data_IF_121508047379
#
_entry.id   IF_121508047379
#
_cell.length_a   1.000
_cell.length_b   1.000
_cell.length_c   1.000
_cell.angle_alpha   90.00
_cell.angle_beta   90.00
_cell.angle_gamma   90.00
#
_symmetry.space_group_name_H-M   'P 1'
#
loop_
_entity.id
_entity.type
_entity.pdbx_description
1 polymer ?
#
# COMPACT_ATOMS: atom_id res chain seq x y z
N UNK A 1 -2.40 -25.18 -1.80
CA UNK A 1 -2.22 -24.40 -0.78
C UNK A 1 -2.40 -25.39 0.66
N UNK A 2 -0.95 -25.18 0.52
CA UNK A 2 -0.26 -25.95 1.83
C UNK A 2 -1.29 -25.16 2.94
N UNK A 3 -1.28 -23.81 3.26
CA UNK A 3 -2.17 -23.68 4.51
C UNK A 3 -3.75 -22.92 3.69
N UNK A 4 -4.91 -23.02 3.94
CA UNK A 4 -5.98 -22.44 3.84
C UNK A 4 -5.64 -20.95 4.52
N UNK A 5 -6.81 -19.77 4.03
CA UNK A 5 -6.93 -18.81 4.76
C UNK A 5 -7.33 -18.72 5.70
N UNK A 6 -7.67 -20.20 6.15
CA UNK A 6 -8.98 -20.29 7.71
C UNK A 6 -7.76 -21.07 8.46
N UNK A 7 -6.51 -21.24 8.52
CA UNK A 7 -5.47 -22.06 8.90
C UNK A 7 -4.20 -21.49 9.05
N UNK A 8 -3.75 -20.37 8.77
CA UNK A 8 -2.78 -19.65 8.69
C UNK A 8 -2.33 -19.10 9.91
N UNK A 9 -0.94 -19.41 9.96
CA UNK A 9 -0.38 -19.13 11.01
C UNK A 9 0.05 -17.37 11.03
N UNK A 10 -0.24 -16.74 12.41
CA UNK A 10 0.29 -15.61 12.38
C UNK A 10 1.43 -15.06 13.51
N UNK A 11 1.89 -14.32 13.54
CA UNK A 11 2.35 -13.73 15.05
C UNK A 11 1.25 -12.85 15.61
N UNK A 12 1.00 -12.83 17.11
CA UNK A 12 0.43 -12.26 17.46
C UNK A 12 1.00 -12.59 18.85
N UNK A 13 1.15 -11.21 19.72
CA UNK A 13 1.30 -10.84 21.33
C UNK A 13 2.87 -11.44 21.36
N UNK A 14 3.61 -11.86 20.84
CA UNK A 14 4.70 -12.76 20.99
C UNK A 14 4.97 -14.46 20.68
N UNK A 15 3.60 -14.20 20.10
CA UNK A 15 3.72 -15.82 20.22
C UNK A 15 3.22 -16.20 17.93
N UNK A 16 3.94 -17.27 18.00
CA UNK A 16 3.30 -18.01 16.62
C UNK A 16 1.76 -18.78 17.00
N UNK A 17 0.90 -18.55 16.55
CA UNK A 17 -0.55 -19.45 16.80
C UNK A 17 -1.11 -19.90 15.70
N UNK A 18 -1.80 -20.15 15.28
CA UNK A 18 -3.73 -20.37 14.12
C UNK A 18 -4.18 -18.53 14.43
N UNK A 19 -4.72 -18.23 13.09
CA UNK A 19 -5.00 -17.41 13.25
C UNK A 19 -6.47 -16.93 13.48
N UNK A 20 -7.13 -18.22 13.85
CA UNK A 20 -8.56 -18.56 14.84
C UNK A 20 -8.19 -18.49 16.21
N UNK A 21 -7.00 -18.28 16.86
CA UNK A 21 -6.92 -18.16 18.58
C UNK A 21 -6.88 -16.98 18.53
N UNK A 22 -6.49 -16.04 17.50
CA UNK A 22 -5.72 -14.37 17.56
C UNK A 22 -7.04 -13.75 17.97
N UNK A 23 -7.51 -13.49 19.57
CA UNK A 23 -8.63 -12.14 19.89
C UNK A 23 -8.29 -11.32 20.69
N UNK A 24 -8.47 -10.12 20.36
CA UNK A 24 -8.69 -8.63 21.19
C UNK A 24 -10.19 -8.30 21.74
N UNK A 25 -9.55 -8.20 22.85
CA UNK A 25 -11.04 -7.26 23.67
C UNK A 25 -11.61 -6.89 22.81
N UNK A 26 -12.96 -6.32 22.71
CA UNK A 26 -13.70 -5.52 22.13
C UNK A 26 -13.87 -4.29 22.60
N UNK A 27 -13.69 -3.75 23.54
CA UNK A 27 -12.98 -2.50 24.50
C UNK A 27 -11.73 -2.15 24.21
N UNK A 28 -11.23 -2.83 23.26
CA UNK A 28 -9.77 -2.33 23.53
C UNK A 28 -9.78 -0.82 22.34
N UNK A 29 -8.87 0.10 22.68
CA UNK A 29 -9.12 0.95 22.11
C UNK A 29 -9.01 0.94 20.58
N UNK A 30 -8.27 0.00 19.80
CA UNK A 30 -7.96 -0.24 18.57
C UNK A 30 -9.35 -0.79 18.41
N UNK A 31 -10.09 -1.55 18.79
CA UNK A 31 -11.39 -1.93 18.19
C UNK A 31 -12.79 -0.95 18.68
N UNK A 32 -12.63 0.27 19.48
CA UNK A 32 -13.52 1.43 19.66
C UNK A 32 -13.30 2.18 18.72
N UNK A 33 -11.96 2.56 19.02
CA UNK A 33 -11.58 4.28 18.12
C UNK A 33 -10.73 3.80 16.75
N UNK A 34 -10.14 2.98 16.45
CA UNK A 34 -9.35 2.41 15.24
C UNK A 34 -8.15 2.96 15.45
N UNK A 35 -7.51 2.61 17.01
CA UNK A 35 -6.08 3.57 17.54
C UNK A 35 -5.25 2.11 17.27
N UNK A 36 -4.82 1.93 15.56
CA UNK A 36 -3.48 1.14 15.38
C UNK A 36 -3.28 2.13 13.71
N UNK A 37 -1.86 1.14 13.92
CA UNK A 37 -0.88 2.00 12.46
C UNK A 37 -0.56 0.53 11.97
N UNK A 38 -0.37 0.14 10.51
CA UNK A 38 -0.29 -0.77 9.79
C UNK A 38 0.85 -0.52 8.92
N UNK A 39 1.40 -1.75 8.34
CA UNK A 39 1.75 -1.89 6.98
C UNK A 39 1.19 -3.21 6.17
N UNK A 40 1.29 -3.25 4.96
CA UNK A 40 1.11 -4.23 3.79
C UNK A 40 2.27 -4.37 3.00
N UNK A 41 3.51 -5.39 3.99
CA UNK A 41 4.48 -5.56 2.81
C UNK A 41 4.63 -6.71 1.75
N UNK A 42 4.77 -6.62 0.68
CA UNK A 42 4.83 -7.48 -0.16
C UNK A 42 5.61 -8.35 -0.33
N UNK A 43 5.35 -9.72 -0.53
CA UNK A 43 6.76 -10.61 -0.57
C UNK A 43 6.22 -11.09 -2.28
N UNK A 44 7.24 -11.22 -2.59
CA UNK A 44 7.72 -12.13 -4.33
C UNK A 44 8.12 -13.34 -4.69
N UNK A 45 7.69 -14.54 -4.92
CA UNK A 45 7.94 -15.61 -4.90
C UNK A 45 8.97 -15.62 -6.04
N UNK A 46 10.71 -15.86 -5.80
CA UNK A 46 11.64 -15.80 -7.09
C UNK A 46 11.42 -17.56 -7.59
N UNK A 47 10.94 -18.42 -8.49
CA UNK A 47 10.67 -19.46 -8.57
C UNK A 47 11.98 -19.90 -9.19
N UNK A 48 13.07 -19.51 -9.92
CA UNK A 48 14.65 -19.86 -10.29
C UNK A 48 15.08 -20.22 -9.18
N UNK A 49 15.20 -19.48 -7.73
CA UNK A 49 15.93 -19.12 -6.55
C UNK A 49 14.96 -19.89 -5.53
N UNK A 50 14.08 -20.08 -5.87
CA UNK A 50 13.12 -21.04 -4.70
C UNK A 50 13.04 -20.49 -3.65
N UNK A 51 13.02 -18.92 -3.57
CA UNK A 51 12.92 -17.97 -2.19
C UNK A 51 12.00 -17.00 -2.55
N UNK A 52 11.65 -16.75 -1.48
CA UNK A 52 10.44 -15.84 -1.10
C UNK A 52 11.01 -14.48 -0.72
N UNK A 53 10.76 -13.28 -1.25
CA UNK A 53 11.73 -11.61 -1.19
C UNK A 53 10.56 -11.21 -0.29
N UNK A 54 11.11 -10.43 1.00
CA UNK A 54 10.16 -9.45 1.26
C UNK A 54 10.72 -8.19 0.61
N UNK A 55 10.02 -7.56 0.22
CA UNK A 55 10.28 -6.29 -0.53
C UNK A 55 10.34 -4.81 -0.20
N UNK A 56 11.62 -3.78 -0.32
CA UNK A 56 11.26 -2.86 1.24
C UNK A 56 11.15 -2.99 2.30
N UNK A 57 11.22 -4.25 2.76
CA UNK A 57 11.06 -4.80 4.40
C UNK A 57 11.51 -3.15 5.24
N UNK A 58 12.98 -3.02 4.80
CA UNK A 58 13.60 -1.87 5.77
C UNK A 58 12.57 -0.74 6.15
N UNK A 59 12.24 -0.33 4.71
CA UNK A 59 11.29 1.43 4.34
C UNK A 59 9.79 0.92 5.09
N UNK A 60 9.60 0.30 5.11
CA UNK A 60 8.32 -0.35 5.41
C UNK A 60 8.03 -0.29 7.34
N UNK A 61 9.40 -0.83 7.72
CA UNK A 61 9.61 -0.45 9.25
C UNK A 61 10.08 0.73 9.49
N UNK A 62 10.49 1.38 8.48
CA UNK A 62 10.58 3.46 9.18
C UNK A 62 9.61 3.82 8.86
N UNK A 63 8.59 3.98 8.32
CA UNK A 63 7.54 4.25 7.85
C UNK A 63 5.97 3.75 9.03
N UNK A 64 6.56 2.72 9.52
CA UNK A 64 5.88 2.06 10.77
C UNK A 64 6.40 2.86 11.81
N UNK A 65 7.65 2.79 12.03
CA UNK A 65 7.98 3.56 13.44
C UNK A 65 7.42 4.92 13.55
N UNK A 66 7.65 5.54 12.05
CA UNK A 66 7.11 7.45 11.99
C UNK A 66 5.72 7.25 12.24
N UNK A 67 4.72 6.05 12.03
CA UNK A 67 3.69 6.36 12.16
C UNK A 67 3.26 6.03 13.22
N UNK A 68 3.91 4.97 14.16
CA UNK A 68 3.61 4.92 16.02
C UNK A 68 4.39 6.51 16.51
N UNK A 69 5.01 6.56 16.14
CA UNK A 69 5.65 7.62 16.81
C UNK A 69 4.83 9.13 16.89
N UNK A 70 4.00 9.42 15.35
CA UNK A 70 3.24 10.28 15.03
C UNK A 70 1.41 10.52 15.42
N UNK A 71 1.11 9.22 16.23
CA UNK A 71 -0.08 9.16 17.21
C UNK A 71 0.49 8.68 18.66
N UNK A 72 1.68 8.38 18.77
CA UNK A 72 1.76 8.34 20.31
C UNK A 72 1.42 7.00 20.88
N UNK A 73 1.67 6.03 19.82
CA UNK A 73 1.42 4.56 20.77
C UNK A 73 3.00 4.17 21.28
N UNK A 74 3.00 3.54 22.36
CA UNK A 74 3.69 3.39 23.37
C UNK A 74 3.81 1.56 22.80
N UNK A 75 4.55 1.77 21.95
CA UNK A 75 5.25 0.59 21.09
C UNK A 75 6.29 0.01 21.86
N UNK A 76 5.94 -1.55 22.43
CA UNK A 76 7.20 -1.90 23.30
C UNK A 76 8.30 -2.71 22.36
N UNK A 77 8.27 -2.73 21.00
CA UNK A 77 8.83 -3.75 20.48
C UNK A 77 9.98 -2.51 19.51
N UNK A 78 11.24 -2.93 19.24
CA UNK A 78 12.12 -2.43 18.54
C UNK A 78 12.07 -2.55 16.69
N UNK A 79 12.62 -2.05 15.68
CA UNK A 79 12.14 -2.30 14.36
C UNK A 79 12.64 -4.05 14.47
N UNK A 80 13.91 -4.80 14.98
CA UNK A 80 14.76 -5.34 14.82
C UNK A 80 13.87 -7.00 15.21
N UNK A 81 12.94 -6.51 16.46
CA UNK A 81 12.12 -7.74 17.35
C UNK A 81 10.81 -7.43 15.84
N UNK A 82 10.26 -6.84 15.16
CA UNK A 82 9.41 -6.56 13.90
C UNK A 82 9.77 -7.16 13.50
N UNK A 83 10.80 -7.23 12.42
CA UNK A 83 11.84 -8.09 11.29
C UNK A 83 11.99 -9.62 11.30
N UNK A 84 12.19 -9.75 12.97
CA UNK A 84 12.97 -11.17 13.45
C UNK A 84 11.23 -11.90 13.35
N UNK A 85 9.85 -11.10 13.86
CA UNK A 85 8.80 -11.79 14.06
C UNK A 85 7.92 -11.69 12.53
N UNK A 86 7.91 -10.77 11.75
CA UNK A 86 8.00 -10.99 10.36
C UNK A 86 8.35 -11.95 9.51
N UNK A 87 9.74 -12.28 9.78
CA UNK A 87 10.63 -13.57 9.25
C UNK A 87 10.28 -14.82 9.85
N UNK A 88 9.92 -14.83 10.80
CA UNK A 88 9.92 -16.20 11.53
C UNK A 88 8.37 -16.29 11.05
N UNK A 89 7.30 -15.79 11.19
CA UNK A 89 5.96 -16.25 10.94
C UNK A 89 5.40 -16.52 9.67
N UNK A 90 6.41 -15.52 8.37
CA UNK A 90 6.50 -16.25 6.71
C UNK A 90 7.18 -17.63 6.78
N UNK A 91 8.27 -17.76 7.08
CA UNK A 91 8.88 -18.83 7.57
C UNK A 91 8.41 -20.33 8.63
N UNK A 92 7.02 -20.09 9.47
CA UNK A 92 6.42 -20.84 9.72
C UNK A 92 4.88 -21.38 8.75
N UNK A 93 4.87 -20.52 7.95
CA UNK A 93 3.39 -20.97 6.83
C UNK A 93 4.42 -21.65 5.43
N UNK A 94 5.44 -21.92 5.21
CA UNK A 94 5.97 -22.52 4.01
C UNK A 94 5.58 -22.28 3.12
N UNK A 95 4.84 -20.91 2.81
CA UNK A 95 4.49 -20.42 1.12
C UNK A 95 5.77 -19.97 0.54
N UNK A 96 5.12 -20.43 -0.75
CA UNK A 96 5.48 -20.77 -2.37
C UNK A 96 5.32 -19.77 -3.28
N UNK A 97 4.79 -18.99 -2.63
CA UNK A 97 3.85 -18.14 -3.71
C UNK A 97 3.87 -16.29 -3.06
N UNK A 98 3.22 -15.70 -4.10
CA UNK A 98 3.62 -13.74 -3.80
C UNK A 98 2.26 -13.98 -2.76
N UNK A 99 2.67 -12.97 -1.63
CA UNK A 99 2.24 -12.18 -0.52
C UNK A 99 2.24 -11.47 -0.15
N UNK A 100 1.36 -10.78 0.31
CA UNK A 100 0.59 -9.10 1.27
C UNK A 100 0.86 -9.72 2.75
N UNK A 101 2.03 -9.57 3.14
CA UNK A 101 1.88 -9.47 4.67
C UNK A 101 0.94 -8.22 5.81
N UNK A 102 -0.06 -8.70 5.72
CA UNK A 102 -0.39 -7.04 6.75
C UNK A 102 0.36 -7.32 8.43
N UNK A 103 0.85 -6.04 8.96
CA UNK A 103 1.17 -6.23 10.09
C UNK A 103 1.07 -5.20 10.64
N UNK A 104 0.10 -4.60 11.97
CA UNK A 104 -0.46 -3.55 12.50
C UNK A 104 -0.33 -4.04 14.06
N UNK A 105 0.43 -2.40 14.68
CA UNK A 105 0.61 -2.48 16.42
C UNK A 105 -0.80 -1.46 16.30
N UNK A 106 -1.29 -1.99 17.33
CA UNK A 106 -2.31 -1.76 18.20
C UNK A 106 -2.65 -1.32 19.39
N UNK A 107 -3.36 -0.24 19.95
CA UNK A 107 -3.57 -0.07 21.42
C UNK A 107 -4.30 -0.83 21.97
N UNK A 108 -4.27 -1.86 22.41
CA UNK A 108 -4.66 -2.95 23.57
C UNK A 108 -5.70 -2.49 25.02
N UNK A 109 -6.02 -3.63 25.43
CA UNK A 109 -6.14 -3.33 26.75
C UNK A 109 -7.70 -2.81 27.02
N UNK A 110 -8.00 -2.54 28.00
CA UNK A 110 -8.45 -1.29 28.54
C UNK A 110 -8.73 0.07 28.33
N UNK A 111 -9.29 1.24 27.69
CA UNK A 111 -8.82 2.46 27.41
C UNK A 111 -9.52 2.98 26.87
N UNK A 112 -9.25 4.76 26.67
CA UNK A 112 -10.28 5.34 25.85
C UNK A 112 -9.58 5.92 24.79
N UNK A 113 -10.28 6.91 24.12
CA UNK A 113 -9.36 6.95 22.88
C UNK A 113 -8.12 8.34 23.21
N UNK A 114 -7.54 7.94 24.03
CA UNK A 114 -6.37 9.25 24.81
C UNK A 114 -5.91 7.93 25.10
N UNK A 115 -5.60 6.63 24.87
CA UNK A 115 -5.00 5.82 25.76
C UNK A 115 -3.29 5.72 24.53
N UNK A 116 -2.50 5.81 25.04
CA UNK A 116 -0.79 5.40 24.25
C UNK A 116 -0.97 4.09 24.62
N UNK A 117 -1.03 3.04 25.54
CA UNK A 117 -0.81 1.88 25.74
C UNK A 117 -1.88 1.13 26.74
N UNK A 118 -1.55 -0.06 27.07
CA UNK A 118 -0.52 -1.15 26.54
C UNK A 118 -0.59 -1.02 25.27
N UNK A 119 0.40 -1.77 23.97
CA UNK A 119 -0.05 -1.49 23.22
C UNK A 119 0.88 -2.77 22.94
N UNK A 120 0.39 -3.48 21.42
CA UNK A 120 0.88 -5.11 20.79
C UNK A 120 1.06 -4.84 19.53
N UNK A 121 1.27 -6.01 18.42
CA UNK A 121 1.59 -6.24 17.53
C UNK A 121 0.47 -7.56 16.79
N UNK A 122 0.02 -7.48 15.72
CA UNK A 122 0.20 -8.66 14.86
C UNK A 122 0.42 -8.65 13.62
N UNK A 123 1.08 -10.02 13.21
CA UNK A 123 2.04 -10.04 11.36
C UNK A 123 1.06 -11.32 11.27
N UNK A 124 0.20 -11.18 9.61
CA UNK A 124 -0.27 -11.93 9.18
C UNK A 124 0.20 -12.31 7.96
N UNK A 125 0.36 -13.40 7.71
CA UNK A 125 0.70 -13.55 5.90
C UNK A 125 -0.55 -13.61 5.30
N UNK A 126 -0.82 -12.84 3.70
CA UNK A 126 -1.56 -13.57 3.36
C UNK A 126 -1.64 -13.51 1.88
N UNK A 127 -1.67 -14.66 1.36
CA UNK A 127 -1.78 -14.94 -0.08
C UNK A 127 -1.77 -13.98 -0.96
N UNK A 128 -1.49 -13.65 -2.02
CA UNK A 128 -2.17 -12.78 -3.38
C UNK A 128 -2.71 -13.52 -4.13
N UNK A 129 -3.81 -13.66 -3.86
CA UNK A 129 -5.26 -14.00 -4.40
C UNK A 129 -4.70 -13.64 -6.46
N UNK A 130 -5.40 -14.40 -7.07
CA UNK A 130 -5.85 -14.20 -8.37
C UNK A 130 -6.43 -13.05 -8.44
N UNK A 131 -6.97 -11.45 -7.35
CA UNK A 131 -7.68 -10.83 -7.67
C UNK A 131 -6.75 -9.55 -7.90
N UNK A 132 -5.06 -9.38 -7.87
CA UNK A 132 -4.33 -8.40 -8.44
C UNK A 132 -4.51 -8.88 -9.78
N UNK A 133 -4.38 -10.05 -10.16
CA UNK A 133 -4.04 -10.21 -12.16
C UNK A 133 -5.27 -10.20 -13.25
N UNK A 134 -6.43 -10.20 -12.17
CA UNK A 134 -7.86 -9.60 -12.77
C UNK A 134 -7.25 -7.96 -13.07
N UNK A 135 -7.54 -7.03 -12.19
CA UNK A 135 -7.52 -5.50 -12.01
C UNK A 135 -6.39 -5.46 -12.92
N UNK A 136 -4.82 -5.88 -12.73
CA UNK A 136 -3.71 -5.56 -13.42
C UNK A 136 -4.17 -5.53 -15.14
N UNK A 137 -4.59 -6.76 -15.79
CA UNK A 137 -4.96 -6.53 -17.03
C UNK A 137 -5.83 -6.03 -17.58
N UNK A 138 -7.04 -5.53 -16.95
CA UNK A 138 -8.25 -4.84 -17.54
C UNK A 138 -8.02 -3.33 -17.32
N UNK A 139 -7.31 -2.92 -16.42
CA UNK A 139 -7.36 -1.30 -16.15
C UNK A 139 -8.51 -0.92 -15.17
N UNK A 140 -8.15 0.06 -14.95
CA UNK A 140 -9.79 0.90 -13.96
C UNK A 140 -10.30 1.89 -14.54
N UNK A 141 -11.58 2.17 -13.92
CA UNK A 141 -12.09 3.09 -14.66
C UNK A 141 -12.33 3.94 -13.44
N UNK A 142 -12.15 5.05 -13.21
CA UNK A 142 -12.17 6.05 -12.12
C UNK A 142 -13.04 7.18 -12.59
N UNK A 143 -13.53 7.81 -11.08
CA UNK A 143 -13.86 8.97 -10.93
C UNK A 143 -13.14 9.77 -9.88
N UNK A 144 -13.13 10.95 -10.60
CA UNK A 144 -12.93 12.36 -8.57
C UNK A 144 -13.74 11.92 -8.10
N UNK A 145 -14.02 11.83 -6.68
CA UNK A 145 -15.03 11.71 -5.69
C UNK A 145 -15.31 13.14 -5.55
N UNK A 146 -16.25 12.99 -4.91
CA UNK A 146 -16.97 13.94 -4.12
C UNK A 146 -16.30 14.57 -2.96
N UNK A 147 -15.93 13.47 -1.96
CA UNK A 147 -15.37 13.43 -1.15
C UNK A 147 -13.82 14.39 -1.42
N UNK A 148 -12.81 14.85 -0.07
CA UNK A 148 -12.13 15.21 0.02
C UNK A 148 -11.01 14.24 0.52
N UNK A 149 -9.46 14.26 0.35
CA UNK A 149 -8.48 13.53 0.82
C UNK A 149 -8.53 14.39 2.37
N UNK A 150 -8.20 12.94 3.24
CA UNK A 150 -7.48 13.92 4.81
C UNK A 150 -6.96 14.71 3.97
N UNK A 151 -6.22 16.20 5.40
CA UNK A 151 -4.97 16.63 5.34
C UNK A 151 -4.17 17.00 6.78
N UNK A 152 -2.96 17.21 6.09
CA UNK A 152 -2.09 17.17 7.31
C UNK A 152 -2.83 18.37 8.29
N UNK A 153 -4.04 19.06 8.15
CA UNK A 153 -5.01 20.09 9.27
C UNK A 153 -5.57 19.27 10.35
N UNK A 154 -5.97 18.07 9.34
CA UNK A 154 -7.26 17.22 10.39
C UNK A 154 -7.04 15.80 10.48
N UNK A 155 -5.98 14.98 9.55
CA UNK A 155 -5.72 13.89 9.81
C UNK A 155 -4.53 13.58 8.98
N UNK A 156 -3.14 13.46 9.40
CA UNK A 156 -2.20 13.50 8.33
C UNK A 156 -2.21 12.25 7.89
N UNK A 157 -2.16 12.33 6.39
CA UNK A 157 -2.11 11.18 4.58
C UNK A 157 -0.65 10.63 5.14
N UNK A 158 0.47 11.16 6.62
CA UNK A 158 1.66 10.55 6.31
C UNK A 158 1.77 9.50 7.10
N UNK A 159 0.75 9.30 8.14
CA UNK A 159 0.00 8.47 9.24
C UNK A 159 -0.79 7.34 8.69
N UNK A 160 -0.14 5.90 8.38
CA UNK A 160 -0.79 4.74 7.73
C UNK A 160 -1.43 4.07 8.95
N UNK A 161 -2.53 4.82 9.12
CA UNK A 161 -3.84 4.34 10.76
C UNK A 161 -4.94 3.79 9.75
N UNK A 162 -5.53 2.78 10.70
CA UNK A 162 -6.08 2.46 10.45
C UNK A 162 -7.79 3.44 10.40
N UNK A 163 -8.30 4.45 11.39
CA UNK A 163 -8.77 5.20 11.17
C UNK A 163 -8.98 6.34 9.76
N UNK A 164 -7.62 6.22 8.92
CA UNK A 164 -7.56 7.42 7.91
C UNK A 164 -8.22 6.47 6.93
N UNK A 165 -8.57 5.21 6.51
CA UNK A 165 -9.49 4.21 5.68
C UNK A 165 -10.65 4.45 5.86
N UNK A 166 -11.40 5.49 6.49
CA UNK A 166 -12.63 5.72 6.43
C UNK A 166 -13.13 6.90 5.45
N UNK A 167 -12.14 7.34 5.18
CA UNK A 167 -12.18 8.36 4.09
C UNK A 167 -12.21 7.97 3.01
N UNK A 168 -11.19 6.85 3.20
CA UNK A 168 -10.86 6.27 1.25
C UNK A 168 -12.14 5.36 1.26
N UNK A 169 -13.00 4.58 2.42
CA UNK A 169 -14.32 4.22 2.11
C UNK A 169 -15.17 4.98 1.73
N UNK A 170 -15.32 5.95 2.18
CA UNK A 170 -16.24 6.61 1.42
C UNK A 170 -16.28 7.50 0.21
N UNK A 171 -15.14 7.52 -0.31
CA UNK A 171 -14.55 7.59 -1.84
C UNK A 171 -14.78 6.56 -2.58
N UNK A 172 -14.27 5.52 -2.08
CA UNK A 172 -14.35 4.36 -3.03
C UNK A 172 -15.71 3.18 -2.89
N UNK A 173 -16.56 3.68 -1.98
CA UNK A 173 -18.53 3.45 -1.83
C UNK A 173 -19.22 4.32 -2.83
N UNK A 174 -18.51 6.07 -2.99
CA UNK A 174 -19.00 6.38 -3.66
C UNK A 174 -19.07 5.98 -5.12
N UNK A 175 -17.75 5.60 -5.95
CA UNK A 175 -17.16 5.08 -7.04
C UNK A 175 -18.01 4.19 -7.36
N UNK A 176 -18.19 3.12 -6.71
CA UNK A 176 -18.99 1.99 -6.77
C UNK A 176 -20.59 2.39 -6.77
N UNK A 177 -21.09 2.90 -6.25
CA UNK A 177 -22.30 3.05 -6.40
C UNK A 177 -23.01 3.78 -8.02
N UNK A 178 -21.69 4.80 -8.46
CA UNK A 178 -21.96 5.37 -9.83
C UNK A 178 -21.19 4.77 -10.82
N UNK A 179 -21.28 3.10 -10.36
CA UNK A 179 -20.90 2.42 -11.67
C UNK A 179 -18.94 2.71 -12.37
N UNK A 180 -18.21 2.95 -11.43
CA UNK A 180 -16.67 3.49 -11.31
C UNK A 180 -16.33 1.93 -10.25
N UNK A 181 -14.98 1.75 -11.25
CA UNK A 181 -14.17 0.44 -10.21
C UNK A 181 -13.38 1.11 -8.98
N UNK A 182 -12.98 2.48 -9.11
CA UNK A 182 -12.24 3.22 -7.54
C UNK A 182 -12.44 4.68 -7.98
N UNK A 183 -12.06 5.45 -7.23
CA UNK A 183 -11.89 7.17 -7.25
C UNK A 183 -10.36 7.30 -7.10
N UNK A 184 -10.65 8.95 -7.55
CA UNK A 184 -8.93 9.71 -7.13
C UNK A 184 -9.56 10.87 -6.45
N UNK A 185 -8.75 10.86 -5.08
CA UNK A 185 -8.92 12.44 -4.46
C UNK A 185 -8.26 13.14 -5.20
N UNK A 186 -9.28 14.61 -5.13
CA UNK A 186 -8.61 15.72 -5.00
C UNK A 186 -8.29 16.06 -3.59
N UNK A 187 -7.22 16.64 -3.10
CA UNK A 187 -7.25 17.85 -1.86
C UNK A 187 -8.00 18.73 -1.17
N UNK A 188 -7.87 19.43 -0.41
CA UNK A 188 -8.58 20.49 0.15
C UNK A 188 -8.35 21.77 -1.07
N UNK A 189 -7.48 21.85 -2.09
CA UNK A 189 -7.59 23.33 -2.86
C UNK A 189 -7.73 22.55 -4.40
N UNK A 190 -7.97 21.53 -4.17
CA UNK A 190 -8.83 20.91 -5.60
C UNK A 190 -7.87 20.32 -6.64
N UNK A 191 -6.48 20.10 -6.01
CA UNK A 191 -5.91 19.33 -6.77
C UNK A 191 -5.42 17.59 -7.26
N UNK A 192 -4.89 17.33 -7.61
CA UNK A 192 -5.03 15.75 -7.51
C UNK A 192 -4.18 14.74 -6.63
N UNK A 193 -4.71 14.35 -5.30
CA UNK A 193 -4.07 13.51 -4.35
C UNK A 193 -3.51 11.89 -4.70
N UNK A 194 -4.32 11.28 -4.51
CA UNK A 194 -4.00 9.93 -4.35
C UNK A 194 -5.84 9.16 -4.44
N UNK A 195 -5.52 7.98 -4.75
CA UNK A 195 -6.71 6.91 -4.61
C UNK A 195 -7.12 6.51 -3.28
N UNK A 196 -8.12 5.79 -2.90
CA UNK A 196 -8.42 5.31 -1.54
C UNK A 196 -7.04 4.43 -1.27
N UNK A 197 -6.64 4.20 -1.58
CA UNK A 197 -4.78 3.04 -0.97
C UNK A 197 -4.10 3.11 -2.12
N UNK A 198 -3.83 3.84 -2.71
CA UNK A 198 -3.10 4.29 -3.94
C UNK A 198 -1.98 5.60 -4.26
N UNK A 199 -1.16 5.52 -5.28
CA UNK A 199 -0.67 6.71 -4.99
C UNK A 199 -1.11 6.57 -6.96
N UNK A 200 -0.93 7.84 -7.30
CA UNK A 200 -1.71 8.51 -8.13
C UNK A 200 -0.23 8.67 -9.51
N UNK A 201 -0.01 8.43 -10.69
CA UNK A 201 0.66 8.67 -11.38
C UNK A 201 0.18 9.17 -12.71
N UNK A 202 0.31 9.88 -13.61
CA UNK A 202 -0.29 9.74 -15.19
C UNK A 202 1.53 10.27 -15.82
N UNK A 203 1.28 10.06 -17.38
CA UNK A 203 2.09 10.14 -18.43
C UNK A 203 2.02 11.54 -19.15
N UNK A 204 2.50 12.30 -18.93
CA UNK A 204 2.51 13.73 -19.97
C UNK A 204 3.51 14.06 -21.10
N UNK A 205 3.50 14.38 -22.22
CA UNK A 205 4.27 14.51 -22.84
C UNK A 205 5.44 14.00 -22.53
N UNK A 206 5.44 12.50 -22.53
CA UNK A 206 6.54 11.41 -22.03
C UNK A 206 7.22 11.46 -20.95
N UNK A 207 7.11 12.21 -19.81
CA UNK A 207 7.29 12.40 -18.50
C UNK A 207 6.66 11.97 -17.59
N UNK A 208 7.04 11.48 -16.60
CA UNK A 208 6.57 10.54 -15.41
C UNK A 208 5.68 11.99 -14.62
N UNK A 209 4.52 11.76 -13.84
CA UNK A 209 4.12 13.11 -13.48
C UNK A 209 3.39 12.20 -12.02
N UNK A 210 3.63 12.77 -10.77
CA UNK A 210 2.96 12.52 -9.95
C UNK A 210 2.73 13.62 -8.89
N UNK A 211 1.69 13.94 -8.03
CA UNK A 211 1.34 14.82 -7.24
C UNK A 211 2.27 14.84 -6.13
N UNK A 212 2.56 15.84 -5.89
CA UNK A 212 4.06 16.05 -4.38
C UNK A 212 3.10 15.90 -3.04
N UNK A 213 3.83 14.97 -2.43
CA UNK A 213 3.69 14.91 -1.17
C UNK A 213 2.55 15.53 -0.38
N UNK A 214 3.39 17.11 -0.15
CA UNK A 214 2.42 17.94 -0.15
C UNK A 214 0.50 18.23 -0.19
N UNK A 215 0.59 17.61 -1.17
CA UNK A 215 -1.02 17.64 -1.72
C UNK A 215 -1.59 16.05 -1.17
N UNK A 216 -1.60 15.80 -0.09
CA UNK A 216 -2.54 15.28 1.19
C UNK A 216 -2.39 13.65 0.58
N UNK A 217 -0.94 13.00 -0.47
CA UNK A 217 -0.38 11.88 -0.26
C UNK A 217 0.54 11.24 0.61
N UNK A 218 0.08 9.72 0.68
CA UNK A 218 0.91 8.90 1.53
C UNK A 218 2.55 9.25 1.38
N UNK A 219 3.42 8.63 1.84
CA UNK A 219 4.79 8.83 1.76
C UNK A 219 4.46 6.93 1.06
N UNK A 220 4.36 6.95 -0.04
CA UNK A 220 4.26 5.65 -0.42
C UNK A 220 5.57 5.12 -0.89
N UNK A 221 6.00 3.64 -0.32
CA UNK A 221 6.88 2.89 -0.77
C UNK A 221 7.07 2.59 -2.22
N UNK A 222 5.66 1.82 -2.80
CA UNK A 222 6.18 1.85 -4.29
C UNK A 222 6.27 3.04 -4.99
N UNK A 223 5.49 3.98 -4.64
CA UNK A 223 5.42 5.43 -5.15
C UNK A 223 7.02 5.53 -5.28
N UNK A 224 7.99 5.56 -4.53
CA UNK A 224 9.47 5.89 -4.22
C UNK A 224 10.21 5.07 -5.05
N UNK A 225 10.09 3.52 -5.23
CA UNK A 225 10.18 2.89 -5.91
C UNK A 225 10.06 3.00 -7.57
N UNK A 226 8.88 3.38 -7.55
CA UNK A 226 8.66 3.79 -8.97
C UNK A 226 9.43 5.03 -9.79
N UNK A 227 9.82 5.93 -8.57
CA UNK A 227 10.32 7.31 -8.88
C UNK A 227 11.87 6.65 -9.37
N UNK A 228 12.51 5.80 -8.23
CA UNK A 228 13.79 5.41 -9.01
C UNK A 228 14.09 4.18 -10.02
N UNK A 229 13.25 3.84 -10.11
CA UNK A 229 13.25 2.58 -11.52
C UNK A 229 13.22 3.60 -12.56
N UNK A 230 11.84 4.61 -12.36
CA UNK A 230 11.86 5.16 -13.71
C UNK A 230 13.04 6.30 -13.77
N UNK A 231 13.84 6.54 -13.05
CA UNK A 231 14.76 7.44 -13.34
C UNK A 231 16.11 6.49 -13.39
N UNK A 232 16.30 5.00 -13.31
CA UNK A 232 17.63 4.32 -13.75
C UNK A 232 17.45 4.28 -15.29
N UNK A 233 16.32 4.09 -15.95
CA UNK A 233 15.50 3.40 -17.00
C UNK A 233 15.85 5.60 -18.09
N UNK A 234 15.82 6.11 -17.50
CA UNK A 234 16.38 8.21 -17.88
C UNK A 234 14.90 7.97 -18.09
N UNK A 235 13.77 8.14 -17.80
CA UNK A 235 12.50 8.49 -17.56
C UNK A 235 12.49 9.92 -16.60
N UNK A 236 12.04 10.75 -17.40
CA UNK A 236 12.06 12.18 -16.74
C UNK A 236 10.66 11.78 -15.97
N UNK A 237 10.91 12.37 -14.48
CA UNK A 237 9.79 12.07 -13.57
C UNK A 237 9.91 13.93 -13.40
N UNK A 238 8.34 14.33 -12.68
CA UNK A 238 8.05 15.46 -12.58
C UNK A 238 7.43 15.31 -11.32
N UNK A 239 7.63 16.04 -9.64
CA UNK A 239 7.06 16.00 -8.79
C UNK A 239 6.25 17.27 -8.24
N UNK A 240 4.96 17.26 -9.13
CA UNK A 240 4.58 18.67 -8.72
C UNK A 240 2.91 18.19 -8.73
N UNK A 241 2.55 19.82 -8.40
CA UNK A 241 0.60 19.90 -7.81
C UNK A 241 0.17 19.33 -9.73
N UNK A 242 -1.04 18.74 -9.56
CA UNK A 242 -1.67 18.37 -10.74
C UNK A 242 -3.04 18.83 -10.78
N UNK A 243 -3.28 19.48 -11.65
CA UNK A 243 -5.02 19.89 -11.80
C UNK A 243 -6.22 18.86 -12.34
N UNK A 244 -7.09 18.61 -12.07
CA UNK A 244 -8.09 18.16 -12.06
C UNK A 244 -7.90 17.64 -13.89
N UNK A 245 -8.27 18.44 -14.97
CA UNK A 245 -8.51 18.80 -16.30
C UNK A 245 -7.03 18.10 -16.95
N UNK A 246 -6.11 18.20 -16.51
CA UNK A 246 -5.06 17.19 -16.69
C UNK A 246 -5.50 15.87 -16.63
N UNK A 247 -5.91 15.16 -15.90
CA UNK A 247 -6.51 13.67 -16.02
C UNK A 247 -7.24 13.94 -17.17
N UNK A 248 -8.16 14.22 -17.73
CA UNK A 248 -8.40 13.83 -18.99
C UNK A 248 -7.93 13.94 -20.29
N UNK A 249 -6.75 14.41 -20.15
CA UNK A 249 -5.80 15.38 -21.21
C UNK A 249 -4.05 14.65 -21.59
N UNK A 250 -4.16 13.38 -20.24
CA UNK A 250 -2.87 12.79 -20.08
C UNK A 250 -2.94 11.33 -21.05
N UNK A 251 -1.75 11.17 -21.26
CA UNK A 251 -1.45 10.17 -22.66
C UNK A 251 -1.57 8.73 -22.06
N UNK A 252 -1.15 8.54 -20.70
CA UNK A 252 -1.64 7.32 -19.84
C UNK A 252 -1.40 7.70 -18.43
N UNK A 253 -2.22 6.94 -17.54
CA UNK A 253 -2.45 7.00 -16.07
C UNK A 253 -2.22 5.48 -15.25
N UNK A 254 -2.06 6.21 -14.29
CA UNK A 254 -2.07 4.34 -13.28
C UNK A 254 -2.21 5.03 -11.51
N UNK A 255 -2.50 3.91 -11.26
CA UNK A 255 -2.52 3.87 -9.53
C UNK A 255 -1.62 2.63 -8.98
N UNK A 256 -0.67 3.37 -7.92
CA UNK A 256 0.16 1.95 -7.37
C UNK A 256 -0.29 1.67 -5.46
N UNK A 257 0.32 0.64 -5.49
CA UNK A 257 0.49 0.76 -4.07
C UNK A 257 0.72 -1.29 -3.62
N UNK A 258 0.93 -1.26 -2.38
CA UNK A 258 1.84 -2.33 -2.75
C UNK A 258 0.33 -3.75 -2.53
N UNK A 259 -0.35 -3.18 -2.70
CA UNK A 259 -1.67 -4.16 -3.43
C UNK A 259 -1.67 -4.53 -4.35
N UNK A 260 -1.98 -3.18 -5.18
CA UNK A 260 -2.45 -2.93 -6.05
C UNK A 260 -1.00 -3.03 -7.17
N UNK A 261 0.25 -2.92 -7.11
CA UNK A 261 1.07 -2.82 -7.73
C UNK A 261 1.51 -1.43 -8.77
N UNK A 262 1.14 -2.12 -9.64
CA UNK A 262 1.21 -1.13 -10.87
C UNK A 262 -0.13 -1.20 -11.99
N UNK A 263 -1.51 -0.53 -11.61
CA UNK A 263 -2.84 -0.93 -12.26
C UNK A 263 -3.33 0.18 -13.21
N UNK A 264 -3.37 0.38 -14.35
CA UNK A 264 -3.85 1.21 -15.40
C UNK A 264 -4.83 1.86 -15.30
N UNK A 265 -5.05 2.99 -15.47
CA UNK A 265 -6.03 3.58 -15.06
C UNK A 265 -6.90 3.91 -16.82
N UNK A 266 -7.72 3.55 -17.25
CA UNK A 266 -8.55 3.68 -18.55
C UNK A 266 -9.08 4.59 -18.87
N UNK A 267 -9.63 5.10 -18.11
CA UNK A 267 -10.69 6.40 -17.58
C UNK A 267 -10.76 6.94 -16.52
N UNK A 268 -10.97 8.16 -16.48
CA UNK A 268 -11.35 9.19 -15.30
C UNK A 268 -12.48 10.11 -15.50
N UNK A 269 -13.63 9.63 -14.84
CA UNK A 269 -15.26 10.67 -15.06
C UNK A 269 -15.89 10.11 -16.43
N UNK A 270 -15.58 8.96 -17.18
CA UNK A 270 -15.59 8.61 -18.58
C UNK A 270 -15.12 9.96 -19.28
N UNK A 271 -13.76 10.30 -18.93
CA UNK A 271 -12.70 10.51 -20.19
C UNK A 271 -11.72 9.61 -20.35
N UNK A 272 -12.02 9.11 -21.48
CA UNK A 272 -10.52 8.35 -22.36
C UNK A 272 -9.58 8.80 -21.84
N UNK A 273 -8.69 8.01 -21.01
CA UNK A 273 -7.35 8.37 -21.08
C UNK A 273 -6.29 7.72 -22.24
N UNK A 274 -5.85 8.65 -22.92
CA UNK A 274 -4.91 8.20 -24.44
C UNK A 274 -5.63 7.45 -24.83
N UNK A 275 -5.47 5.91 -25.53
CA UNK A 275 -5.90 5.12 -26.49
C UNK A 275 -7.24 4.34 -25.87
N UNK A 276 -7.44 4.58 -24.05
CA UNK A 276 -7.94 3.61 -23.41
C UNK A 276 -7.65 1.73 -23.34
N UNK A 277 -6.31 2.31 -23.45
CA UNK A 277 -6.02 1.12 -23.35
C UNK A 277 -4.55 1.00 -21.91
N UNK A 278 -3.69 -0.12 -21.74
CA UNK A 278 -2.82 -0.16 -21.39
C UNK A 278 -1.12 0.30 -21.85
N UNK A 279 -0.92 1.83 -21.06
CA UNK A 279 0.52 2.46 -21.65
C UNK A 279 1.30 1.83 -21.36
N UNK A 280 2.52 2.11 -23.16
CA UNK A 280 3.46 1.40 -23.36
C UNK A 280 4.20 1.71 -21.84
N UNK A 281 4.28 2.96 -21.11
CA UNK A 281 5.39 3.13 -20.34
C UNK A 281 4.81 2.83 -19.22
N UNK A 282 3.99 2.69 -18.57
CA UNK A 282 2.99 2.06 -17.62
C UNK A 282 3.64 0.20 -17.38
N UNK A 283 3.35 -0.27 -18.89
CA UNK A 283 3.73 -1.23 -18.93
C UNK A 283 5.04 -2.00 -18.60
N UNK A 284 6.12 -1.20 -19.18
CA UNK A 284 7.38 -0.77 -19.02
C UNK A 284 7.82 -0.94 -16.99
N UNK A 285 7.26 0.08 -16.85
CA UNK A 285 7.47 0.71 -15.34
C UNK A 285 6.60 -0.93 -14.67
N UNK A 286 5.90 -1.49 -15.18
CA UNK A 286 5.27 -2.72 -13.96
C UNK A 286 5.97 -3.87 -14.23
N UNK A 287 6.65 -3.93 -15.24
CA UNK A 287 7.87 -5.13 -15.38
C UNK A 287 8.40 -5.11 -14.39
N UNK A 288 9.49 -3.75 -14.97
CA UNK A 288 10.82 -3.36 -14.23
C UNK A 288 10.54 -3.80 -12.74
N UNK A 289 9.32 -2.98 -12.04
CA UNK A 289 8.84 -3.24 -10.44
C UNK A 289 8.52 -4.64 -10.56
N UNK A 290 7.98 -5.45 -10.94
CA UNK A 290 8.19 -6.73 -10.53
C UNK A 290 9.44 -7.96 -10.51
N UNK A 291 10.99 -7.45 -11.67
CA UNK A 291 11.52 -7.87 -11.69
C UNK A 291 12.22 -7.30 -10.54
N UNK A 292 12.47 -5.98 -10.12
CA UNK A 292 13.20 -5.70 -8.73
C UNK A 292 12.69 -5.80 -7.81
N UNK A 293 11.51 -6.48 -7.43
CA UNK A 293 10.54 -7.07 -6.29
C UNK A 293 11.05 -8.70 -6.31
N UNK A 294 11.47 -9.20 -7.26
CA UNK A 294 11.88 -10.80 -7.53
C UNK A 294 13.26 -10.50 -7.08
N UNK A 295 14.31 -9.43 -7.09
CA UNK A 295 15.59 -9.53 -6.73
C UNK A 295 16.28 -10.18 -7.76
N UNK A 296 15.45 -9.44 -9.72
CA UNK A 296 16.47 -10.07 -10.40
C UNK A 296 16.99 -8.93 -10.93
N UNK A 297 16.94 -7.95 -10.60
CA UNK A 297 17.89 -6.40 -11.00
C UNK A 297 19.17 -6.59 -10.04
N UNK A 298 20.19 -7.07 -10.28
CA UNK A 298 21.13 -6.62 -9.78
C UNK A 298 21.81 -5.46 -8.53
N UNK A 299 20.95 -3.99 -9.59
CA UNK A 299 21.11 -2.72 -9.01
C UNK A 299 20.13 -2.86 -7.94
N UNK A 300 19.26 -3.65 -7.54
CA UNK A 300 18.09 -3.18 -6.64
C UNK A 300 18.31 -4.45 -5.50
N UNK A 301 19.17 -5.26 -5.94
CA UNK A 301 18.83 -6.07 -5.19
C UNK A 301 18.94 -6.20 -3.73
N UNK A 302 19.16 -4.98 -2.82
CA UNK A 302 19.33 -4.28 -1.79
C UNK A 302 18.04 -4.11 -1.04
N UNK A 303 17.00 -3.88 -1.99
CA UNK A 303 15.79 -4.00 -1.79
C UNK A 303 14.99 -5.29 -1.88
N UNK A 304 15.59 -6.33 -1.64
CA UNK A 304 14.69 -7.35 -1.48
C UNK A 304 15.67 -8.23 0.10
N UNK A 305 14.39 -8.26 1.14
CA UNK A 305 15.03 -9.16 1.89
C UNK A 305 15.01 -10.96 2.01
N UNK A 306 15.70 -11.81 1.62
CA UNK A 306 15.21 -13.22 1.86
C UNK A 306 14.52 -13.36 3.09
N UNK A 307 13.29 -14.89 2.92
CA UNK A 307 12.99 -14.96 3.78
C UNK A 307 13.27 -16.49 4.27
N UNK A 308 13.41 -17.60 3.07
CA UNK A 308 13.74 -18.73 3.22
C UNK A 308 15.77 -18.66 2.96
#
# INVERSE_FOLDING_TARGET
MKYSVEHRRIWFKGEILDINDAKINIMAPTSQFGLNVFEGIPCYWNEEEKQLYAFRLDDHYERLMRSIKLIQIDCPYSKEDMKKAFIDVVRANEYDENLSVRQTVFVDGFGSWGSEGPADMFIAPVPKGRMSKEYNKKGLNCCITSWRRISDQNLSPRIKCGANYINSRAGQREALRNGYDTCIFLNEFGKVAEGPGSCFFMVKDGKLVTPLLTDAVLESITRDTIIKLAKSMNIEVVERTIDRTELYTCDEAFLCGSAMEITPVLSVDKYVIGNGENGSLTEKLHKEYLDAARGLIKEFKNWVTPIY
#
